data_IF_335654033390
#
_entry.id   IF_335654033390
#
_cell.length_a   1.000
_cell.length_b   1.000
_cell.length_c   1.000
_cell.angle_alpha   90.00
_cell.angle_beta   90.00
_cell.angle_gamma   90.00
#
_symmetry.space_group_name_H-M   'P 1'
#
loop_
_entity.id
_entity.type
_entity.pdbx_description
1 polymer ?
#
# COMPACT_ATOMS: atom_id res chain seq x y z
N UNK A 1 10.29 -39.55 -29.39
CA UNK A 1 9.28 -39.93 -27.66
C UNK A 1 9.47 -38.76 -26.72
N UNK A 2 9.44 -37.71 -26.61
CA UNK A 2 9.69 -36.94 -25.79
C UNK A 2 9.15 -36.49 -24.02
N UNK A 3 9.49 -35.99 -23.13
CA UNK A 3 9.34 -36.49 -21.94
C UNK A 3 8.35 -35.08 -21.64
N UNK A 4 7.47 -35.34 -21.49
CA UNK A 4 5.92 -35.51 -20.48
C UNK A 4 5.75 -35.25 -19.24
N UNK A 5 6.33 -36.26 -18.68
CA UNK A 5 6.12 -36.41 -17.23
C UNK A 5 6.96 -35.76 -16.17
N UNK A 6 7.97 -34.57 -16.71
CA UNK A 6 8.34 -33.75 -15.64
C UNK A 6 7.48 -32.35 -15.37
N UNK A 7 6.47 -32.22 -15.64
CA UNK A 7 5.43 -30.83 -15.13
C UNK A 7 4.30 -31.49 -14.31
N UNK A 8 3.71 -32.46 -14.74
CA UNK A 8 2.70 -33.33 -13.54
C UNK A 8 3.21 -33.75 -12.28
N UNK A 9 4.79 -33.66 -12.02
CA UNK A 9 4.91 -34.43 -11.08
C UNK A 9 5.40 -33.28 -9.93
N UNK A 10 5.75 -32.43 -10.43
CA UNK A 10 6.00 -30.78 -9.82
C UNK A 10 4.61 -30.05 -8.93
N UNK A 11 3.51 -30.39 -10.01
CA UNK A 11 2.76 -29.57 -9.68
C UNK A 11 1.84 -30.49 -8.40
N UNK A 12 2.35 -31.84 -8.35
CA UNK A 12 1.04 -32.87 -7.65
C UNK A 12 2.06 -32.74 -5.71
N UNK A 13 3.18 -32.44 -6.03
CA UNK A 13 4.02 -32.48 -5.04
C UNK A 13 3.91 -30.81 -3.94
N UNK A 14 4.26 -29.78 -4.96
CA UNK A 14 3.57 -28.68 -4.18
C UNK A 14 2.04 -28.83 -3.90
N UNK A 15 1.19 -29.22 -4.45
CA UNK A 15 -0.43 -29.55 -3.71
C UNK A 15 -0.22 -30.55 -2.28
N UNK A 16 0.57 -31.47 -2.54
CA UNK A 16 0.96 -32.26 -0.95
C UNK A 16 1.35 -31.47 0.10
N UNK A 17 2.57 -30.32 -0.50
CA UNK A 17 2.93 -29.79 0.70
C UNK A 17 2.42 -28.83 1.23
N UNK A 18 1.30 -28.10 0.14
CA UNK A 18 0.03 -26.96 0.52
C UNK A 18 -0.70 -27.61 1.45
N UNK A 19 -1.15 -28.87 1.16
CA UNK A 19 -2.59 -29.39 1.82
C UNK A 19 -1.36 -29.75 3.12
N UNK A 20 -0.55 -30.15 3.40
CA UNK A 20 0.45 -30.83 4.57
C UNK A 20 0.36 -29.40 5.65
N UNK A 21 0.64 -27.80 4.82
CA UNK A 21 0.87 -26.59 5.61
C UNK A 21 -0.67 -26.80 5.92
N UNK A 22 -1.45 -26.98 5.34
CA UNK A 22 -3.43 -26.49 5.92
C UNK A 22 -3.53 -26.97 7.02
N UNK A 23 -2.89 -28.42 7.20
CA UNK A 23 -2.85 -29.32 8.54
C UNK A 23 -2.28 -28.99 9.76
N UNK A 24 -1.52 -27.71 9.57
CA UNK A 24 -0.52 -27.41 10.78
C UNK A 24 -1.49 -26.22 11.15
N UNK A 25 -2.13 -26.00 10.22
CA UNK A 25 -3.06 -24.56 10.35
C UNK A 25 -4.42 -24.93 11.04
N UNK A 26 -4.93 -26.26 10.28
CA UNK A 26 -6.46 -26.50 10.98
C UNK A 26 -6.46 -26.68 12.38
N UNK A 27 -8.09 -25.59 12.76
CA UNK A 27 -8.35 -26.07 14.21
C UNK A 27 -7.27 -24.36 15.38
N UNK A 28 -6.60 -23.74 14.64
CA UNK A 28 -5.80 -22.90 15.59
C UNK A 28 -6.52 -21.36 15.20
N UNK A 29 -6.69 -20.69 16.44
CA UNK A 29 -7.36 -19.63 16.87
C UNK A 29 -7.46 -18.50 15.74
N UNK A 30 -6.38 -18.26 14.78
CA UNK A 30 -6.46 -17.73 14.13
C UNK A 30 -5.08 -18.09 12.62
N UNK A 31 -5.45 -17.60 11.57
CA UNK A 31 -4.59 -18.24 10.12
C UNK A 31 -3.29 -17.25 9.90
N UNK A 32 -3.29 -16.09 10.77
CA UNK A 32 -2.21 -15.06 10.33
C UNK A 32 -2.75 -13.94 12.15
N UNK A 33 -1.37 -13.31 11.87
CA UNK A 33 -0.94 -12.15 12.99
C UNK A 33 -2.39 -11.18 12.97
N UNK A 34 -3.02 -11.16 14.35
CA UNK A 34 -4.30 -10.29 14.15
C UNK A 34 -5.14 -10.88 15.73
N UNK A 35 -5.93 -9.96 16.23
CA UNK A 35 -6.42 -9.93 17.71
C UNK A 35 -7.71 -8.99 17.42
N UNK A 36 -8.53 -9.78 18.13
CA UNK A 36 -10.32 -9.10 18.25
C UNK A 36 -9.92 -7.54 18.48
N UNK A 37 -8.99 -7.20 19.63
CA UNK A 37 -8.85 -5.66 19.98
C UNK A 37 -8.65 -5.14 18.19
N UNK A 38 -7.79 -5.39 17.64
CA UNK A 38 -6.75 -5.03 16.46
C UNK A 38 -8.48 -4.66 15.18
N UNK A 39 -8.64 -5.66 15.10
CA UNK A 39 -10.18 -6.23 14.23
C UNK A 39 -10.84 -4.85 14.96
N UNK A 40 -11.62 -4.87 16.49
CA UNK A 40 -12.59 -3.84 16.79
C UNK A 40 -11.62 -1.90 16.72
N UNK A 41 -10.10 -1.76 16.55
CA UNK A 41 -9.77 -1.05 16.21
C UNK A 41 -10.30 -0.29 14.98
N UNK A 42 -9.52 -1.28 14.05
CA UNK A 42 -9.99 -1.09 12.17
C UNK A 42 -11.52 -0.82 12.06
N UNK A 43 -12.27 -1.64 12.53
CA UNK A 43 -13.41 -1.32 12.34
C UNK A 43 -14.42 0.32 13.22
N UNK A 44 -13.55 0.79 14.07
CA UNK A 44 -13.92 1.81 14.81
C UNK A 44 -13.41 3.07 13.88
N UNK A 45 -11.92 3.06 13.07
CA UNK A 45 -11.58 3.94 11.82
C UNK A 45 -12.51 4.12 10.64
N UNK A 46 -13.54 2.96 10.89
CA UNK A 46 -14.00 2.87 9.56
C UNK A 46 -15.37 4.52 9.32
N UNK A 47 -15.31 4.91 10.76
CA UNK A 47 -16.78 5.51 10.84
C UNK A 47 -18.10 5.04 10.89
N UNK A 48 -18.98 5.88 10.82
CA UNK A 48 -20.18 5.38 10.35
C UNK A 48 -20.61 4.26 8.80
N UNK A 49 -21.27 3.49 9.64
CA UNK A 49 -21.70 2.63 8.50
C UNK A 49 -23.41 2.49 8.73
N UNK A 50 -23.79 2.01 7.91
CA UNK A 50 -25.57 1.82 7.92
C UNK A 50 -25.92 0.96 9.27
N UNK A 51 -27.29 1.00 9.33
CA UNK A 51 -27.36 -0.02 10.36
C UNK A 51 -27.61 -1.69 10.50
N UNK A 52 -27.48 -2.32 8.73
CA UNK A 52 -27.63 -3.37 8.56
C UNK A 52 -26.17 -3.41 7.52
N UNK A 53 -25.47 -3.13 7.75
CA UNK A 53 -24.18 -2.99 6.63
C UNK A 53 -24.08 -4.32 5.93
N UNK A 54 -24.09 -4.52 4.68
CA UNK A 54 -23.49 -5.43 3.89
C UNK A 54 -21.86 -5.57 3.92
N UNK A 55 -21.35 -6.77 4.66
CA UNK A 55 -20.26 -7.02 5.18
C UNK A 55 -19.77 -8.05 4.07
N UNK A 56 -18.47 -7.67 3.05
CA UNK A 56 -17.74 -9.31 2.65
C UNK A 56 -16.24 -9.25 3.37
N UNK A 57 -16.26 -10.58 3.93
CA UNK A 57 -14.79 -11.02 4.67
C UNK A 57 -14.19 -11.79 3.23
N UNK A 58 -12.81 -11.30 3.36
CA UNK A 58 -12.21 -11.90 1.97
C UNK A 58 -10.52 -12.64 2.33
N UNK A 59 -10.71 -14.21 2.52
CA UNK A 59 -9.98 -14.61 2.74
C UNK A 59 -10.30 -15.31 4.10
N UNK A 60 -11.07 -14.95 4.85
CA UNK A 60 -11.85 -15.45 6.25
C UNK A 60 -11.68 -16.45 6.99
N UNK A 61 -10.83 -17.42 5.97
CA UNK A 61 -10.22 -18.91 7.14
C UNK A 61 -11.67 -19.40 8.00
N UNK A 62 -11.21 -19.48 9.13
CA UNK A 62 -12.09 -20.06 10.08
C UNK A 62 -13.00 -18.91 10.33
N UNK A 63 -12.86 -17.58 10.37
CA UNK A 63 -14.07 -17.02 9.97
C UNK A 63 -13.63 -15.63 11.55
N UNK A 64 -12.98 -15.60 12.11
CA UNK A 64 -12.72 -14.61 13.57
C UNK A 64 -13.36 -13.66 13.02
N UNK A 65 -12.75 -12.79 12.00
CA UNK A 65 -13.00 -11.24 11.81
C UNK A 65 -14.56 -11.31 11.22
N UNK A 66 -14.93 -12.62 10.40
CA UNK A 66 -16.70 -12.56 9.88
C UNK A 66 -17.21 -12.74 11.02
N UNK A 67 -17.41 -13.25 12.24
CA UNK A 67 -18.13 -13.35 13.90
C UNK A 67 -17.91 -12.39 14.18
N UNK A 68 -17.23 -11.57 14.42
CA UNK A 68 -17.05 -10.65 15.02
C UNK A 68 -17.63 -9.51 14.71
N UNK A 69 -17.36 -8.93 13.29
CA UNK A 69 -18.13 -8.23 12.27
C UNK A 69 -19.56 -8.43 12.44
N UNK A 70 -20.26 -9.62 12.06
CA UNK A 70 -21.55 -10.04 12.19
C UNK A 70 -22.00 -9.36 13.87
N UNK A 71 -21.47 -9.58 14.83
CA UNK A 71 -21.84 -9.20 15.87
C UNK A 71 -21.62 -7.72 16.85
N UNK A 72 -20.46 -7.03 15.71
CA UNK A 72 -20.60 -5.79 16.18
C UNK A 72 -20.34 -4.34 15.08
N UNK A 73 -20.86 -5.02 13.96
CA UNK A 73 -20.73 -3.92 12.64
C UNK A 73 -22.54 -3.89 12.71
N UNK A 74 -22.15 -2.14 12.53
CA UNK A 74 -23.33 -1.29 12.33
C UNK A 74 -24.03 -1.04 13.93
N UNK A 75 -25.36 -0.86 12.73
CA UNK A 75 -26.81 -0.85 14.28
C UNK A 75 -26.78 -1.40 15.45
N UNK A 76 -25.88 -2.00 16.75
CA UNK A 76 -26.59 -3.16 17.38
C UNK A 76 -25.81 -4.34 16.96
N UNK A 77 -25.12 -4.23 16.12
CA UNK A 77 -24.37 -5.47 15.82
C UNK A 77 -25.29 -6.79 14.54
N UNK A 78 -26.07 -5.69 13.75
CA UNK A 78 -26.85 -6.07 12.56
C UNK A 78 -26.31 -6.67 11.29
N UNK A 79 -24.80 -6.73 11.43
CA UNK A 79 -24.38 -7.20 9.97
C UNK A 79 -24.41 -7.91 9.35
N UNK A 80 -24.67 -8.39 8.04
CA UNK A 80 -25.03 -9.28 7.23
C UNK A 80 -23.67 -9.25 6.75
N UNK A 81 -23.06 -10.35 7.01
CA UNK A 81 -21.54 -10.99 6.72
C UNK A 81 -21.69 -12.17 5.38
N UNK A 82 -20.93 -12.11 4.20
CA UNK A 82 -20.50 -13.23 3.83
C UNK A 82 -19.06 -13.07 3.61
N UNK A 83 -18.61 -13.91 3.92
CA UNK A 83 -17.36 -14.60 4.15
C UNK A 83 -17.00 -15.51 3.34
N UNK A 84 -15.79 -15.40 2.83
CA UNK A 84 -15.26 -16.02 1.26
C UNK A 84 -13.83 -16.83 1.39
N UNK A 85 -13.66 -18.22 1.23
CA UNK A 85 -12.75 -18.66 1.14
C UNK A 85 -12.17 -19.93 -0.08
N UNK A 86 -11.11 -20.25 -0.51
CA UNK A 86 -11.25 -21.44 -1.24
C UNK A 86 -11.08 -22.69 -0.21
N UNK A 87 -10.73 -22.32 0.50
CA UNK A 87 -10.53 -23.59 2.00
C UNK A 87 -11.99 -24.24 2.41
N UNK A 88 -12.33 -25.01 1.84
CA UNK A 88 -14.03 -25.67 1.90
C UNK A 88 -13.23 -25.97 3.95
N UNK A 89 -12.71 -26.72 4.21
CA UNK A 89 -12.95 -26.47 5.80
C UNK A 89 -12.08 -25.76 6.84
N UNK A 90 -12.10 -24.96 6.46
CA UNK A 90 -12.10 -23.10 7.05
C UNK A 90 -13.85 -23.04 7.02
N UNK A 91 -14.50 -23.11 5.62
CA UNK A 91 -15.88 -22.53 6.18
C UNK A 91 -16.70 -23.59 7.07
N UNK A 92 -16.17 -24.42 6.97
CA UNK A 92 -17.37 -25.53 7.51
C UNK A 92 -16.95 -25.39 9.42
N UNK A 93 -15.98 -24.74 9.75
CA UNK A 93 -15.42 -24.52 10.93
C UNK A 93 -16.08 -23.19 11.31
N UNK A 94 -16.27 -21.98 10.58
CA UNK A 94 -16.93 -20.88 10.18
C UNK A 94 -18.89 -20.83 10.28
N UNK A 95 -19.08 -21.91 9.59
CA UNK A 95 -20.24 -22.22 10.04
C UNK A 95 -20.78 -23.03 11.17
N UNK A 96 -20.05 -23.71 11.54
CA UNK A 96 -19.84 -24.34 12.92
C UNK A 96 -20.12 -23.02 14.06
N UNK A 97 -18.94 -22.48 13.67
CA UNK A 97 -18.90 -21.53 14.91
C UNK A 97 -20.34 -20.31 14.84
N UNK A 98 -20.45 -19.93 13.44
CA UNK A 98 -21.54 -18.97 13.40
C UNK A 98 -22.85 -19.40 14.17
N UNK A 99 -23.25 -21.22 14.04
CA UNK A 99 -24.26 -21.41 14.37
C UNK A 99 -24.12 -22.00 16.02
N UNK A 100 -23.22 -21.47 16.64
CA UNK A 100 -22.94 -22.01 18.23
C UNK A 100 -22.97 -20.60 19.14
N UNK A 101 -22.80 -19.60 17.55
CA UNK A 101 -22.92 -18.42 18.45
C UNK A 101 -24.48 -17.41 18.28
N UNK A 102 -25.58 -18.60 17.70
CA UNK A 102 -26.83 -17.98 17.23
C UNK A 102 -26.09 -16.50 16.17
N UNK A 103 -25.46 -16.58 15.18
CA UNK A 103 -24.97 -15.45 13.94
C UNK A 103 -24.95 -16.56 12.87
N UNK A 104 -25.87 -17.58 12.38
CA UNK A 104 -26.22 -18.54 11.43
C UNK A 104 -27.09 -17.73 10.30
N UNK A 105 -28.22 -17.10 10.76
CA UNK A 105 -28.45 -16.30 10.28
C UNK A 105 -28.18 -15.28 9.10
N UNK A 106 -26.90 -14.71 9.75
CA UNK A 106 -26.71 -12.91 9.27
C UNK A 106 -25.16 -13.97 8.84
N UNK A 107 -24.42 -14.89 8.75
CA UNK A 107 -23.01 -15.04 8.61
C UNK A 107 -23.70 -16.37 7.03
N UNK A 108 -22.69 -15.63 5.77
CA UNK A 108 -23.13 -16.95 4.96
C UNK A 108 -21.67 -16.84 4.61
N UNK A 109 -21.06 -18.61 4.44
CA UNK A 109 -20.02 -19.07 3.82
C UNK A 109 -19.82 -19.10 2.42
N UNK A 110 -18.97 -18.66 1.75
CA UNK A 110 -19.39 -18.37 0.18
C UNK A 110 -17.73 -19.48 0.41
N UNK A 111 -17.59 -20.51 -0.81
CA UNK A 111 -16.43 -20.87 -1.35
C UNK A 111 -16.32 -19.96 -2.83
N UNK A 112 -15.16 -19.18 -2.71
CA UNK A 112 -15.09 -18.05 -4.16
C UNK A 112 -13.25 -17.82 -4.45
N UNK A 113 -12.91 -17.66 -5.58
CA UNK A 113 -11.65 -17.13 -5.86
C UNK A 113 -11.88 -15.45 -5.09
N UNK A 114 -10.69 -15.28 -4.46
CA UNK A 114 -10.68 -13.51 -4.01
C UNK A 114 -10.23 -12.59 -5.12
N UNK A 115 -9.85 -13.25 -6.16
CA UNK A 115 -9.34 -12.61 -7.42
C UNK A 115 -10.31 -12.55 -8.78
N UNK A 116 -11.89 -13.73 -8.37
CA UNK A 116 -12.67 -13.99 -9.13
C UNK A 116 -14.26 -13.90 -8.44
N UNK A 117 -14.03 -12.82 -7.58
CA UNK A 117 -15.37 -12.54 -6.53
C UNK A 117 -16.92 -12.65 -7.80
N UNK A 118 -17.81 -13.63 -7.28
CA UNK A 118 -18.99 -13.49 -8.26
C UNK A 118 -20.25 -12.47 -7.62
N UNK A 119 -19.70 -11.28 -7.30
CA UNK A 119 -20.51 -10.45 -7.06
C UNK A 119 -20.56 -9.54 -7.65
N UNK A 120 -21.78 -8.71 -7.35
CA UNK A 120 -22.39 -7.38 -8.66
C UNK A 120 -21.34 -6.04 -7.63
N UNK A 121 -21.26 -5.23 -8.78
CA UNK A 121 -20.50 -4.05 -8.19
C UNK A 121 -21.49 -3.11 -7.53
N UNK A 122 -20.79 -2.53 -6.12
CA UNK A 122 -21.63 -1.79 -4.89
C UNK A 122 -22.70 -2.59 -4.28
N UNK A 123 -22.15 -4.20 -4.10
CA UNK A 123 -22.72 -5.20 -3.16
C UNK A 123 -22.69 -4.73 -2.14
N UNK A 124 -21.59 -3.92 -1.39
CA UNK A 124 -21.32 -4.20 -0.42
C UNK A 124 -20.82 -3.03 0.60
N UNK A 125 -21.17 -2.49 1.88
CA UNK A 125 -21.39 -1.10 2.55
C UNK A 125 -19.22 -1.39 3.55
N UNK A 126 -18.81 -2.37 3.53
CA UNK A 126 -17.61 -2.73 4.19
C UNK A 126 -17.16 -4.33 3.84
N UNK A 127 -15.91 -3.93 3.09
CA UNK A 127 -14.79 -5.54 2.13
C UNK A 127 -13.88 -5.15 3.53
N UNK A 128 -13.55 -6.57 3.92
CA UNK A 128 -12.40 -6.85 4.83
C UNK A 128 -11.80 -7.88 4.59
N UNK A 129 -10.70 -7.65 4.77
CA UNK A 129 -9.31 -8.57 4.10
C UNK A 129 -8.48 -8.60 4.97
N UNK A 130 -8.23 -9.18 6.44
CA UNK A 130 -7.09 -9.09 7.25
C UNK A 130 -6.40 -10.54 7.13
N UNK A 131 -5.04 -10.34 6.79
CA UNK A 131 -3.95 -11.49 6.15
C UNK A 131 -4.08 -11.95 5.20
N UNK A 132 -4.71 -11.32 4.12
CA UNK A 132 -5.08 -12.16 3.15
C UNK A 132 -4.84 -11.56 1.48
N UNK A 133 -4.87 -10.63 1.92
CA UNK A 133 -4.59 -9.48 0.53
C UNK A 133 -3.27 -10.03 -0.14
N UNK A 134 -2.20 -10.36 0.48
CA UNK A 134 -0.78 -10.92 -0.15
C UNK A 134 -1.38 -11.97 -1.26
N UNK A 135 -2.42 -12.96 -0.97
CA UNK A 135 -2.18 -14.08 -2.12
C UNK A 135 -2.46 -13.52 -3.21
N UNK A 136 -3.48 -12.32 -3.71
CA UNK A 136 -4.14 -11.79 -4.71
C UNK A 136 -2.56 -10.54 -5.01
N UNK A 137 -1.75 -10.32 -4.35
CA UNK A 137 -0.86 -9.14 -3.86
C UNK A 137 -1.45 -7.88 -4.07
N UNK A 138 -1.04 -6.72 -3.03
CA UNK A 138 -1.71 -5.95 -2.53
C UNK A 138 -2.32 -4.54 -3.05
N UNK A 139 -1.69 -4.65 -4.19
CA UNK A 139 -2.10 -3.63 -5.64
C UNK A 139 -3.28 -3.68 -6.46
N UNK A 140 -3.23 -5.40 -6.90
CA UNK A 140 -4.25 -6.12 -7.51
C UNK A 140 -5.93 -6.31 -6.77
N UNK A 141 -5.14 -6.56 -5.01
CA UNK A 141 -6.59 -6.61 -4.23
C UNK A 141 -7.02 -4.82 -4.04
N UNK A 142 -6.60 -3.92 -4.07
CA UNK A 142 -6.88 -2.84 -4.11
C UNK A 142 -8.15 -2.44 -5.23
N UNK A 143 -7.64 -2.62 -6.39
CA UNK A 143 -8.39 -2.51 -7.78
C UNK A 143 -9.12 -3.49 -7.39
N UNK A 144 -9.39 -4.56 -7.72
CA UNK A 144 -10.15 -5.66 -7.73
C UNK A 144 -11.39 -5.58 -6.59
N UNK A 145 -10.84 -5.44 -5.52
CA UNK A 145 -11.77 -5.03 -4.92
C UNK A 145 -12.96 -4.10 -4.61
N UNK A 146 -12.43 -3.06 -5.11
CA UNK A 146 -12.99 -1.37 -5.30
C UNK A 146 -14.27 -1.45 -5.62
N UNK A 147 -14.21 -1.92 -7.37
CA UNK A 147 -15.87 -2.44 -7.46
C UNK A 147 -16.94 -2.79 -6.28
N UNK A 148 -16.55 -3.18 -5.56
CA UNK A 148 -17.92 -4.27 -4.99
C UNK A 148 -18.15 -3.31 -3.75
N UNK A 149 -17.59 -1.94 -3.91
CA UNK A 149 -17.70 -1.20 -2.95
C UNK A 149 -18.83 -0.58 -3.31
N UNK A 150 -20.36 -0.16 -2.28
CA UNK A 150 -21.07 0.37 -2.31
C UNK A 150 -20.71 2.31 -2.22
N UNK A 151 -21.42 2.97 -2.76
CA UNK A 151 -21.71 4.17 -2.60
C UNK A 151 -21.00 4.48 -1.03
N UNK A 152 -19.81 5.62 -0.52
CA UNK A 152 -20.04 5.68 0.76
C UNK A 152 -19.64 3.88 1.48
N UNK A 153 -19.01 3.33 0.78
CA UNK A 153 -18.46 1.99 1.40
C UNK A 153 -17.27 1.95 1.62
N UNK A 154 -16.78 1.27 2.30
CA UNK A 154 -15.22 1.18 3.32
C UNK A 154 -14.76 -0.29 2.83
N UNK A 155 -12.95 -0.24 2.84
CA UNK A 155 -12.17 -1.22 2.18
C UNK A 155 -11.32 -1.38 3.39
N UNK A 156 -11.70 -2.52 4.19
CA UNK A 156 -10.46 -2.78 5.09
C UNK A 156 -9.67 -4.07 4.96
N UNK A 157 -7.97 -4.14 4.72
CA UNK A 157 -7.38 -5.05 4.62
C UNK A 157 -5.77 -4.57 5.48
N UNK A 158 -5.21 -5.80 5.80
CA UNK A 158 -3.73 -5.46 6.26
C UNK A 158 -2.90 -6.19 5.48
N UNK A 159 -1.66 -5.59 5.27
CA UNK A 159 -0.73 -5.99 4.38
C UNK A 159 0.64 -6.37 5.42
N UNK A 160 1.34 -7.24 5.13
CA UNK A 160 2.98 -7.02 5.75
C UNK A 160 4.03 -6.27 4.77
N UNK A 161 4.67 -5.20 5.44
CA UNK A 161 5.52 -4.45 5.08
C UNK A 161 6.90 -4.59 5.99
N UNK A 162 7.49 -3.57 5.55
CA UNK A 162 9.20 -3.06 6.27
C UNK A 162 9.10 -2.37 7.42
N UNK A 163 9.17 -2.51 8.61
CA UNK A 163 8.85 -1.10 9.85
C UNK A 163 10.02 -0.32 9.45
N UNK A 164 11.49 -1.17 9.48
CA UNK A 164 13.24 -0.83 9.60
C UNK A 164 13.10 -0.27 8.30
N UNK A 165 14.12 0.40 8.58
CA UNK A 165 14.14 1.79 6.98
C UNK A 165 15.09 0.86 6.17
N UNK A 166 16.34 0.58 6.66
CA UNK A 166 17.20 -1.41 6.60
C UNK A 166 16.47 -2.05 6.92
N UNK A 167 16.00 -2.94 6.31
CA UNK A 167 15.70 -4.48 6.65
C UNK A 167 17.45 -5.05 6.33
N UNK A 168 17.61 -6.10 7.51
CA UNK A 168 18.68 -7.00 7.06
C UNK A 168 18.87 -7.79 5.75
N UNK A 169 19.72 -8.36 5.74
CA UNK A 169 20.14 -9.57 4.12
C UNK A 169 18.94 -10.68 4.85
N UNK A 170 19.22 -11.12 6.68
CA UNK A 170 18.30 -12.43 6.65
C UNK A 170 16.88 -11.98 6.51
N UNK A 171 16.58 -10.49 6.87
CA UNK A 171 14.95 -10.39 6.82
C UNK A 171 14.56 -10.58 5.33
N UNK A 172 15.33 -9.38 4.24
CA UNK A 172 15.16 -9.64 2.71
C UNK A 172 15.42 -11.23 2.32
N UNK A 173 16.37 -12.63 2.96
CA UNK A 173 16.40 -13.90 2.00
C UNK A 173 15.65 -14.68 2.68
N UNK A 174 14.73 -14.36 3.19
CA UNK A 174 13.25 -14.66 3.49
C UNK A 174 12.20 -14.30 2.93
N UNK A 175 12.13 -12.93 3.15
CA UNK A 175 10.72 -12.60 2.56
C UNK A 175 10.94 -12.63 1.08
N UNK A 176 11.67 -11.67 0.17
CA UNK A 176 12.20 -11.20 -1.06
C UNK A 176 11.86 -12.77 -2.03
N UNK A 177 12.11 -13.71 -2.06
CA UNK A 177 11.53 -15.13 -2.72
C UNK A 177 10.36 -14.97 -2.57
N UNK A 178 9.77 -14.88 -1.45
CA UNK A 178 8.35 -15.59 -1.27
C UNK A 178 7.42 -14.09 -1.75
N UNK A 179 7.23 -13.08 -0.87
CA UNK A 179 6.56 -11.84 -1.01
C UNK A 179 7.42 -10.73 -0.84
N UNK A 180 8.01 -9.68 -1.36
CA UNK A 180 8.93 -8.86 -1.46
C UNK A 180 7.94 -8.05 -0.46
N UNK A 181 8.05 -7.77 0.45
CA UNK A 181 7.59 -7.13 1.35
C UNK A 181 8.24 -5.14 0.89
N UNK A 182 7.36 -4.26 0.82
CA UNK A 182 7.65 -2.59 0.47
C UNK A 182 7.24 -1.84 2.01
N UNK A 183 7.91 -0.73 1.99
CA UNK A 183 7.63 0.39 3.16
C UNK A 183 6.19 0.77 3.25
N UNK A 184 5.92 1.25 4.27
CA UNK A 184 4.51 2.12 4.47
C UNK A 184 4.40 3.30 3.60
N UNK A 185 5.80 3.79 3.33
CA UNK A 185 5.60 4.77 2.27
C UNK A 185 5.09 4.16 0.54
N UNK A 186 5.26 2.89 0.29
CA UNK A 186 5.17 2.52 -0.55
C UNK A 186 3.82 2.11 -1.06
N UNK A 187 3.01 1.10 0.30
CA UNK A 187 1.90 0.68 0.35
C UNK A 187 0.99 1.70 0.47
N UNK A 188 1.45 2.97 1.07
CA UNK A 188 0.33 4.55 1.01
C UNK A 188 0.53 4.82 -0.32
N UNK A 189 1.47 5.13 -1.21
CA UNK A 189 1.67 5.64 -2.74
C UNK A 189 0.41 4.74 -3.32
N UNK A 190 0.48 3.12 -3.36
CA UNK A 190 -0.36 2.22 -3.87
C UNK A 190 -1.64 2.56 -3.76
N UNK A 191 -1.90 2.86 -2.34
CA UNK A 191 -3.71 3.08 -1.77
C UNK A 191 -4.17 4.26 -2.56
N UNK A 192 -2.96 5.22 -2.57
CA UNK A 192 -3.61 6.64 -3.54
C UNK A 192 -3.68 6.34 -5.08
N UNK A 193 -2.77 5.46 -5.70
CA UNK A 193 -2.45 5.34 -7.09
C UNK A 193 -4.18 4.84 -7.27
N UNK A 194 -4.11 3.57 -6.46
CA UNK A 194 -5.58 3.30 -6.38
C UNK A 194 -7.08 3.65 -6.24
N UNK A 195 -6.72 5.13 -6.39
CA UNK A 195 -7.47 5.91 -5.74
C UNK A 195 -8.78 5.80 -5.08
N UNK A 196 -7.82 5.33 -3.84
CA UNK A 196 -8.53 5.55 -2.11
C UNK A 196 -8.16 6.67 -1.71
N UNK A 197 -8.58 6.98 -0.55
CA UNK A 197 -8.51 7.99 0.97
C UNK A 197 -8.08 6.82 1.99
N UNK A 198 -7.15 7.30 2.88
CA UNK A 198 -6.67 6.52 3.80
C UNK A 198 -8.08 7.45 4.93
N UNK A 199 -8.26 7.02 5.71
CA UNK A 199 -9.28 6.80 7.24
C UNK A 199 -8.54 6.73 8.28
N UNK A 200 -7.57 5.67 8.37
CA UNK A 200 -6.87 5.22 9.30
C UNK A 200 -6.30 4.00 9.07
N UNK A 201 -5.08 3.79 10.04
CA UNK A 201 -4.07 2.77 9.90
C UNK A 201 -3.70 2.65 10.88
N UNK A 202 -3.15 1.07 11.37
CA UNK A 202 -2.84 0.39 12.56
C UNK A 202 -1.74 -0.46 12.19
N UNK A 203 -0.45 -0.04 12.66
CA UNK A 203 0.56 -1.42 12.82
C UNK A 203 0.17 -2.07 14.02
N UNK A 204 0.12 -3.88 13.96
CA UNK A 204 -0.14 -4.51 14.43
C UNK A 204 0.94 -4.57 16.01
N UNK A 205 0.53 -4.82 17.22
CA UNK A 205 1.31 -4.71 18.02
C UNK A 205 2.31 -5.99 18.20
N UNK A 206 2.90 -6.68 18.66
CA UNK A 206 3.35 -8.07 19.03
C UNK A 206 3.05 -9.14 19.88
N UNK A 207 1.87 -8.69 20.37
CA UNK A 207 0.44 -9.47 21.10
C UNK A 207 -0.34 -10.01 19.98
N UNK A 208 -0.27 -9.85 19.02
CA UNK A 208 -1.11 -10.33 17.75
C UNK A 208 -0.36 -11.08 16.82
N UNK A 209 1.23 -10.94 16.67
CA UNK A 209 2.18 -12.09 16.24
C UNK A 209 2.17 -13.14 17.33
N UNK A 210 2.17 -12.68 18.31
CA UNK A 210 2.36 -14.12 19.25
C UNK A 210 0.83 -14.72 19.73
N UNK A 211 -0.05 -13.89 19.65
CA UNK A 211 -1.64 -14.61 19.38
C UNK A 211 -1.73 -15.72 18.59
N UNK A 212 -0.73 -15.59 17.26
CA UNK A 212 -0.85 -16.74 15.70
C UNK A 212 0.46 -17.36 16.38
N UNK A 213 1.78 -17.19 16.52
CA UNK A 213 2.88 -17.87 16.29
C UNK A 213 2.89 -19.19 17.92
N UNK A 214 2.38 -18.39 18.95
CA UNK A 214 2.42 -19.14 19.76
C UNK A 214 1.62 -20.24 19.76
N UNK A 215 0.24 -20.32 19.03
CA UNK A 215 -0.17 -22.16 19.13
C UNK A 215 0.47 -22.78 18.06
N UNK A 216 0.57 -21.83 17.08
CA UNK A 216 1.48 -22.69 15.72
C UNK A 216 2.36 -22.93 16.45
N UNK A 217 3.51 -22.63 16.97
CA UNK A 217 4.71 -23.12 17.73
C UNK A 217 4.30 -24.39 18.32
N UNK A 218 3.44 -24.77 19.12
CA UNK A 218 2.85 -25.17 19.88
C UNK A 218 2.53 -26.58 19.02
N UNK A 219 1.80 -26.59 17.86
CA UNK A 219 1.52 -27.29 17.08
C UNK A 219 2.95 -28.25 16.20
N UNK A 220 3.89 -27.17 16.07
CA UNK A 220 5.00 -27.40 15.19
C UNK A 220 5.94 -28.15 15.94
N UNK A 221 5.84 -28.22 16.95
CA UNK A 221 6.62 -29.08 18.51
C UNK A 221 6.36 -30.42 18.13
N UNK A 222 4.73 -30.25 18.74
CA UNK A 222 3.96 -31.90 18.76
C UNK A 222 3.80 -31.90 17.83
N UNK A 223 4.01 -32.12 16.52
CA UNK A 223 3.50 -32.27 14.72
C UNK A 223 4.84 -33.70 14.80
N UNK A 224 3.94 -34.20 14.47
CA UNK A 224 4.92 -35.76 13.98
C UNK A 224 5.36 -35.78 12.17
N UNK A 225 6.09 -35.30 11.51
CA UNK A 225 5.75 -35.62 10.54
C UNK A 225 5.39 -37.00 9.64
N UNK A 226 4.80 -37.48 9.17
CA UNK A 226 4.92 -39.01 8.28
C UNK A 226 5.20 -38.73 6.42
N UNK A 227 5.08 -37.88 6.57
CA UNK A 227 5.41 -37.86 4.76
C UNK A 227 6.55 -36.81 4.67
N UNK A 228 7.32 -36.51 3.47
CA UNK A 228 7.79 -35.93 2.71
C UNK A 228 7.35 -34.42 3.33
N UNK A 229 6.22 -34.48 2.10
CA UNK A 229 5.48 -33.58 2.29
C UNK A 229 5.14 -32.28 3.59
N UNK A 230 4.61 -33.40 4.60
CA UNK A 230 4.81 -32.78 6.02
C UNK A 230 5.81 -32.40 6.74
N UNK A 231 6.73 -33.46 6.40
CA UNK A 231 8.25 -32.66 6.87
C UNK A 231 9.05 -30.81 5.95
N UNK A 232 8.53 -30.95 4.98
CA UNK A 232 8.65 -29.78 4.28
C UNK A 232 7.80 -28.51 4.87
N UNK A 233 6.68 -28.74 4.80
CA UNK A 233 5.37 -28.02 5.48
C UNK A 233 5.69 -27.62 6.67
N UNK A 234 6.59 -28.62 7.49
CA UNK A 234 7.22 -28.83 9.05
C UNK A 234 8.24 -27.62 9.38
N UNK A 235 9.06 -28.02 8.35
CA UNK A 235 10.58 -27.47 8.08
C UNK A 235 9.79 -25.57 7.61
N UNK A 236 9.06 -25.60 7.07
CA UNK A 236 8.79 -24.17 6.13
C UNK A 236 8.22 -23.78 7.30
N UNK A 237 7.05 -23.80 8.26
CA UNK A 237 6.73 -23.16 9.29
C UNK A 237 8.06 -22.59 10.62
N UNK A 238 8.68 -23.77 10.70
CA UNK A 238 10.04 -23.56 12.00
C UNK A 238 10.80 -22.65 11.46
N UNK A 239 11.16 -22.76 10.37
CA UNK A 239 11.59 -21.48 9.58
C UNK A 239 10.83 -20.01 9.63
N UNK A 240 9.47 -19.92 9.28
CA UNK A 240 9.12 -18.61 9.53
C UNK A 240 9.21 -18.37 10.78
N UNK A 241 8.78 -19.49 11.95
CA UNK A 241 8.84 -18.61 13.32
C UNK A 241 10.45 -17.86 14.05
N UNK A 242 11.58 -18.84 13.39
CA UNK A 242 12.44 -18.68 13.76
C UNK A 242 13.05 -16.96 13.17
N UNK A 243 12.74 -16.58 12.18
CA UNK A 243 12.49 -15.24 11.11
C UNK A 243 11.87 -13.99 12.16
N UNK A 244 10.52 -14.63 12.59
CA UNK A 244 9.82 -13.86 13.50
C UNK A 244 11.12 -13.30 14.85
N UNK A 245 11.34 -14.58 15.12
CA UNK A 245 12.08 -14.46 16.87
C UNK A 245 13.83 -13.46 16.39
N UNK A 246 14.30 -13.77 15.02
CA UNK A 246 15.23 -13.03 14.95
C UNK A 246 15.22 -11.41 14.34
N UNK A 247 13.83 -11.06 13.30
CA UNK A 247 13.86 -10.30 12.31
C UNK A 247 12.66 -9.54 12.41
N UNK A 248 11.91 -10.02 13.98
CA UNK A 248 10.48 -9.69 13.72
C UNK A 248 10.08 -8.23 14.16
N UNK A 249 11.39 -7.26 14.68
CA UNK A 249 11.39 -6.11 14.88
C UNK A 249 11.66 -5.26 13.35
N UNK A 250 11.92 -6.15 12.57
CA UNK A 250 12.32 -5.16 10.97
C UNK A 250 10.76 -5.18 10.11
N UNK A 251 9.93 -6.07 10.21
CA UNK A 251 8.47 -6.17 9.45
C UNK A 251 7.53 -6.51 10.60
N UNK A 252 6.41 -5.88 10.02
CA UNK A 252 5.05 -5.75 10.70
C UNK A 252 3.78 -5.94 9.48
N UNK A 253 2.58 -6.37 10.13
CA UNK A 253 1.26 -6.50 9.67
C UNK A 253 0.64 -4.84 9.92
N UNK A 254 0.47 -4.06 8.56
CA UNK A 254 -0.31 -2.72 9.22
C UNK A 254 -1.79 -2.67 8.59
N UNK A 255 -2.59 -2.72 9.80
CA UNK A 255 -4.23 -2.60 8.81
C UNK A 255 -4.56 -1.17 8.26
N UNK A 256 -5.24 -1.38 7.40
CA UNK A 256 -5.07 0.18 6.60
C UNK A 256 -6.84 -0.03 6.43
N UNK A 257 -7.73 1.19 6.59
CA UNK A 257 -8.83 1.56 6.62
C UNK A 257 -9.13 2.92 5.41
N UNK A 258 -10.16 2.35 4.37
CA UNK A 258 -9.65 3.01 3.14
C UNK A 258 -11.27 3.68 2.60
N UNK A 259 -10.98 4.80 2.45
CA UNK A 259 -12.64 5.18 1.26
C UNK A 259 -12.44 5.04 -0.02
N UNK A 260 -13.30 4.75 -0.83
CA UNK A 260 -12.77 5.25 -2.34
C UNK A 260 -13.02 6.95 -3.03
N UNK A 261 -12.04 7.42 -3.36
CA UNK A 261 -12.33 9.02 -3.47
C UNK A 261 -13.33 8.67 -4.89
N UNK A 262 -14.31 9.89 -4.57
CA UNK A 262 -15.26 10.02 -5.39
C UNK A 262 -15.40 11.35 -5.53
N UNK A 263 -16.11 11.93 -6.80
CA UNK A 263 -15.59 13.01 -7.20
C UNK A 263 -15.99 14.26 -6.38
N UNK A 264 -16.82 14.38 -5.22
CA UNK A 264 -16.89 15.72 -4.09
C UNK A 264 -15.92 15.26 -3.06
N UNK A 265 -15.08 13.89 -3.13
CA UNK A 265 -14.27 13.64 -1.55
C UNK A 265 -13.38 15.00 -1.73
N UNK A 266 -12.27 15.58 -0.52
CA UNK A 266 -11.51 16.37 -0.69
C UNK A 266 -10.47 15.53 -0.34
N UNK A 267 -9.89 16.13 -1.57
CA UNK A 267 -7.98 15.64 -1.59
C UNK A 267 -7.56 14.94 -0.02
N UNK A 268 -6.39 14.14 -0.34
CA UNK A 268 -6.27 13.00 0.56
C UNK A 268 -5.70 13.69 1.83
N UNK A 269 -5.37 15.31 1.46
CA UNK A 269 -5.00 15.99 2.67
C UNK A 269 -5.65 16.67 3.49
N UNK A 270 -7.02 16.01 3.77
CA UNK A 270 -8.08 16.35 4.52
C UNK A 270 -8.73 17.61 3.83
N UNK A 271 -8.60 17.87 2.64
CA UNK A 271 -10.10 18.54 1.88
C UNK A 271 -10.05 20.21 1.80
N UNK A 272 -8.49 20.55 2.54
CA UNK A 272 -8.01 21.83 2.60
C UNK A 272 -7.73 22.33 1.06
N UNK A 273 -6.64 21.56 0.23
CA UNK A 273 -6.30 21.72 -0.54
C UNK A 273 -6.69 21.32 -1.94
N UNK A 274 -6.86 21.57 -3.27
CA UNK A 274 -7.99 21.06 -4.21
C UNK A 274 -6.37 21.08 -5.01
N UNK A 275 -6.44 19.91 -5.64
CA UNK A 275 -4.78 19.65 -6.25
C UNK A 275 -5.38 19.72 -7.77
N UNK A 276 -5.02 20.25 -8.87
CA UNK A 276 -5.12 19.69 -10.54
C UNK A 276 -3.59 20.53 -10.91
N UNK A 277 -3.94 19.51 -12.46
CA UNK A 277 -2.99 20.16 -12.99
C UNK A 277 -2.83 21.98 -13.25
N UNK A 278 -1.70 22.77 -13.57
CA UNK A 278 -1.60 24.09 -14.25
C UNK A 278 -2.11 23.97 -15.35
N UNK A 279 -2.75 25.08 -15.65
CA UNK A 279 -2.77 25.85 -16.71
C UNK A 279 -2.64 27.19 -16.97
N UNK A 280 -2.54 27.46 -18.69
CA UNK A 280 -2.37 28.66 -18.96
C UNK A 280 -2.38 30.05 -18.00
N UNK A 281 -3.83 30.13 -17.59
CA UNK A 281 -4.61 30.85 -16.69
C UNK A 281 -3.56 31.27 -15.18
N UNK A 282 -3.02 30.11 -14.59
CA UNK A 282 -2.36 30.13 -13.49
C UNK A 282 -0.96 30.38 -13.71
N UNK A 283 -0.39 30.83 -15.09
CA UNK A 283 1.11 31.28 -14.69
C UNK A 283 1.61 32.35 -14.02
N UNK A 284 0.51 33.42 -13.98
CA UNK A 284 1.25 34.30 -13.03
C UNK A 284 0.89 34.35 -11.57
N UNK A 285 0.08 33.43 -11.18
CA UNK A 285 -0.23 32.87 -9.61
C UNK A 285 1.29 31.92 -9.47
N UNK A 286 1.14 31.13 -10.27
CA UNK A 286 2.79 30.12 -9.78
C UNK A 286 3.77 30.55 -9.60
N UNK A 287 4.12 32.24 -10.69
CA UNK A 287 5.36 32.93 -10.50
C UNK A 287 5.14 33.58 -9.36
N UNK A 288 4.18 33.95 -8.87
CA UNK A 288 4.26 34.75 -7.41
C UNK A 288 4.11 33.76 -6.37
N UNK A 289 3.73 32.57 -6.41
CA UNK A 289 3.87 31.68 -5.09
C UNK A 289 5.34 31.28 -5.10
N UNK A 290 6.14 31.25 -6.38
CA UNK A 290 7.93 30.76 -6.47
C UNK A 290 8.31 32.43 -5.90
N UNK A 291 7.96 33.35 -6.32
CA UNK A 291 8.52 34.51 -5.90
C UNK A 291 8.63 34.65 -4.12
N UNK A 292 7.10 34.13 -3.99
CA UNK A 292 7.13 34.44 -2.29
C UNK A 292 7.56 33.46 -1.64
N UNK A 293 8.08 32.32 -1.91
CA UNK A 293 8.62 30.82 -1.34
C UNK A 293 9.86 31.05 -1.66
N UNK A 294 10.45 31.82 -2.20
CA UNK A 294 12.37 31.45 -2.02
C UNK A 294 12.67 33.10 -2.24
N UNK A 295 13.50 33.09 -1.68
CA UNK A 295 14.53 34.72 -1.06
C UNK A 295 15.06 35.08 -2.73
N UNK A 296 15.06 34.42 -3.99
CA UNK A 296 15.28 35.03 -5.00
C UNK A 296 14.46 34.56 -6.22
N UNK A 297 14.58 35.53 -7.04
CA UNK A 297 13.57 34.88 -8.43
C UNK A 297 13.82 33.68 -9.01
N UNK A 298 15.12 33.14 -8.82
CA UNK A 298 16.07 32.36 -9.93
C UNK A 298 14.89 31.27 -9.53
N UNK A 299 13.92 30.59 -9.01
CA UNK A 299 13.47 29.53 -9.09
C UNK A 299 11.58 29.75 -9.62
N UNK A 300 11.53 30.78 -9.53
CA UNK A 300 10.25 31.76 -10.39
C UNK A 300 10.90 32.05 -12.11
N UNK A 301 12.03 32.49 -12.48
CA UNK A 301 12.36 32.22 -13.80
C UNK A 301 12.75 31.14 -13.96
N UNK A 302 13.24 30.43 -13.38
CA UNK A 302 13.11 29.06 -14.05
C UNK A 302 12.14 27.88 -14.72
N UNK A 303 10.86 28.60 -13.53
CA UNK A 303 9.70 27.64 -14.46
C UNK A 303 9.14 28.46 -15.55
N UNK A 304 9.48 29.56 -15.47
CA UNK A 304 9.02 30.58 -16.43
C UNK A 304 9.45 29.85 -17.79
N UNK A 305 11.33 29.60 -17.78
CA UNK A 305 12.03 29.32 -18.32
C UNK A 305 12.09 27.79 -19.13
N UNK A 306 11.34 26.73 -18.43
CA UNK A 306 11.08 25.33 -18.33
C UNK A 306 9.87 25.52 -19.23
N UNK A 307 8.96 26.33 -18.77
CA UNK A 307 7.57 26.02 -19.75
C UNK A 307 7.95 26.68 -21.55
N UNK A 308 8.99 27.42 -21.86
CA UNK A 308 9.18 27.50 -23.37
C UNK A 308 10.30 26.33 -23.61
N UNK A 309 10.67 25.26 -22.53
CA UNK A 309 11.96 24.46 -22.92
C UNK A 309 11.03 23.05 -23.55
N UNK A 310 12.19 22.67 -24.26
CA UNK A 310 11.54 21.04 -24.79
C UNK A 310 11.61 19.92 -23.52
N UNK A 311 11.78 20.31 -22.15
CA UNK A 311 11.59 19.27 -21.32
C UNK A 311 10.81 19.38 -20.06
N UNK A 312 10.02 20.21 -20.56
CA UNK A 312 8.26 20.66 -20.02
C UNK A 312 7.45 19.24 -20.65
N UNK A 313 7.21 18.99 -19.40
CA UNK A 313 6.44 18.22 -19.19
C UNK A 313 4.70 18.19 -19.28
N UNK A 314 3.77 18.41 -20.46
CA UNK A 314 2.37 18.92 -20.16
C UNK A 314 1.79 17.80 -19.40
N UNK A 315 1.06 18.49 -18.46
CA UNK A 315 -0.06 18.06 -16.90
C UNK A 315 1.16 17.43 -16.10
N UNK A 316 2.68 17.83 -15.86
CA UNK A 316 3.65 17.21 -15.21
C UNK A 316 3.75 18.61 -14.44
N UNK A 317 2.91 19.66 -14.33
CA UNK A 317 2.99 21.20 -13.30
C UNK A 317 1.82 21.24 -12.92
N UNK A 318 1.87 21.49 -11.57
CA UNK A 318 -0.02 20.89 -10.34
C UNK A 318 0.33 22.64 -9.27
N UNK A 319 -0.93 22.82 -9.30
CA UNK A 319 -0.97 23.37 -8.31
C UNK A 319 -1.84 22.92 -6.99
N UNK A 320 -1.84 23.55 -5.99
CA UNK A 320 -2.65 23.40 -4.52
C UNK A 320 -3.79 24.66 -4.83
N UNK A 321 -4.70 24.34 -4.57
CA UNK A 321 -5.69 25.49 -4.77
C UNK A 321 -6.41 25.75 -2.68
N UNK A 322 -6.60 26.89 -2.07
CA UNK A 322 -7.24 26.88 -0.82
C UNK A 322 -8.57 26.96 -0.97
N UNK A 323 -9.49 26.98 -0.27
CA UNK A 323 -10.67 26.79 -0.08
C UNK A 323 -11.64 28.33 -0.94
N UNK A 324 -10.71 29.28 -0.95
CA UNK A 324 -10.90 30.41 -2.05
C UNK A 324 -10.96 30.72 -3.57
N UNK A 325 -10.20 29.21 -3.63
CA UNK A 325 -9.53 29.05 -4.95
C UNK A 325 -7.79 29.67 -6.07
N UNK A 326 -7.54 30.15 -4.39
CA UNK A 326 -6.32 31.14 -4.27
C UNK A 326 -4.63 30.03 -4.72
N UNK A 327 -4.46 29.85 -5.62
CA UNK A 327 -3.18 29.19 -5.84
C UNK A 327 -2.35 29.50 -4.13
N UNK A 328 -1.79 27.97 -3.90
CA UNK A 328 -1.13 28.28 -2.54
C UNK A 328 0.02 27.45 -2.30
N UNK A 329 0.45 26.65 -3.54
CA UNK A 329 1.50 25.84 -3.38
C UNK A 329 1.55 25.66 -5.08
N UNK A 330 2.98 25.37 -5.46
CA UNK A 330 3.06 24.97 -6.91
C UNK A 330 4.05 24.00 -6.91
N UNK A 331 4.01 22.78 -7.63
CA UNK A 331 5.20 21.63 -7.87
C UNK A 331 5.36 21.51 -8.89
N UNK A 332 6.84 21.16 -9.67
CA UNK A 332 6.99 20.76 -11.47
C UNK A 332 7.83 19.76 -11.31
N UNK A 333 7.14 19.04 -12.28
CA UNK A 333 8.34 17.80 -12.90
C UNK A 333 8.64 17.76 -14.61
N UNK A 334 10.25 18.20 -14.52
CA UNK A 334 10.73 18.08 -15.73
C UNK A 334 11.65 16.98 -16.20
N UNK A 335 11.42 16.87 -17.69
CA UNK A 335 12.43 15.62 -18.26
C UNK A 335 13.94 16.10 -17.73
N UNK A 336 14.82 14.91 -17.17
CA UNK A 336 15.90 14.66 -17.30
C UNK A 336 16.19 13.85 -17.09
N UNK A 337 17.56 12.90 -17.09
CA UNK A 337 18.38 12.09 -17.65
C UNK A 337 19.48 11.83 -16.54
N UNK A 338 19.76 10.35 -16.15
CA UNK A 338 20.68 9.56 -15.44
C UNK A 338 21.91 8.32 -16.53
N UNK A 339 22.94 9.71 -17.19
CA UNK A 339 23.83 9.10 -17.74
C UNK A 339 23.02 8.64 -19.65
N UNK A 340 21.95 9.26 -19.48
CA UNK A 340 21.12 9.15 -20.80
C UNK A 340 19.98 8.12 -21.03
N UNK A 341 20.19 7.85 -19.69
CA UNK A 341 18.39 6.94 -19.46
C UNK A 341 17.41 8.13 -18.56
N UNK A 342 16.07 8.12 -19.32
CA UNK A 342 14.73 9.12 -18.87
C UNK A 342 14.89 9.06 -17.47
N UNK A 343 15.38 9.87 -16.62
CA UNK A 343 13.92 10.46 -15.47
C UNK A 343 13.20 11.62 -15.31
N UNK A 344 12.72 11.94 -14.28
CA UNK A 344 12.58 13.43 -13.93
C UNK A 344 12.96 14.06 -13.10
N UNK A 345 13.25 15.74 -12.76
CA UNK A 345 13.15 16.15 -11.90
C UNK A 345 12.10 17.03 -11.14
N UNK A 346 12.43 16.50 -10.14
CA UNK A 346 11.00 17.41 -9.30
C UNK A 346 12.14 18.83 -8.61
N UNK A 347 11.81 19.89 -9.68
CA UNK A 347 11.94 21.43 -9.04
C UNK A 347 11.03 22.35 -9.75
N UNK A 348 10.99 23.62 -9.29
CA UNK A 348 10.78 23.69 -8.25
C UNK A 348 9.33 23.19 -7.48
N UNK A 349 9.71 23.12 -5.83
CA UNK A 349 8.22 22.86 -5.07
C UNK A 349 8.03 24.03 -3.85
N UNK A 350 7.21 25.58 -4.29
CA UNK A 350 6.80 26.36 -3.61
C UNK A 350 5.48 26.17 -2.65
N UNK A 351 5.62 26.49 -1.71
CA UNK A 351 4.33 27.08 -1.32
C UNK A 351 4.12 28.38 -0.76
N UNK A 352 3.37 29.31 -0.65
CA UNK A 352 2.74 30.73 -0.09
C UNK A 352 3.39 30.61 1.64
N UNK A 353 4.24 31.54 1.75
CA UNK A 353 5.07 31.35 3.25
C UNK A 353 3.73 31.36 4.64
N UNK A 354 2.46 31.53 4.49
CA UNK A 354 1.44 31.98 5.19
C UNK A 354 1.24 30.51 5.22
N UNK A 355 1.14 30.12 4.40
CA UNK A 355 0.58 28.11 3.84
C UNK A 355 1.42 27.27 4.10
N UNK A 356 2.68 27.39 4.56
CA UNK A 356 3.94 26.55 4.72
C UNK A 356 3.24 25.84 6.58
N UNK A 357 3.85 24.43 6.15
CA UNK A 357 3.18 23.46 7.39
C UNK A 357 2.07 22.96 7.30
N UNK A 358 0.76 24.10 6.11
CA UNK A 358 -0.28 23.26 6.14
C UNK A 358 -0.90 21.90 5.20
N UNK A 359 -0.07 21.75 4.88
CA UNK A 359 0.01 20.33 3.74
C UNK A 359 -0.35 20.57 2.45
N UNK A 360 -0.32 21.99 1.72
CA UNK A 360 -0.28 22.64 0.16
C UNK A 360 0.86 22.13 -0.53
N UNK A 361 2.07 22.31 -0.18
CA UNK A 361 3.45 21.75 -0.67
C UNK A 361 3.21 20.13 -0.68
N UNK A 362 2.60 19.74 0.54
CA UNK A 362 2.60 18.10 0.47
C UNK A 362 1.36 17.23 -0.60
N UNK A 363 0.50 18.26 -0.60
CA UNK A 363 -1.00 18.08 -1.16
C UNK A 363 -0.37 18.18 -2.61
N UNK A 364 0.22 19.08 -3.22
CA UNK A 364 0.60 19.25 -4.56
C UNK A 364 2.02 18.41 -5.08
N UNK A 365 2.78 18.13 -4.39
CA UNK A 365 4.12 17.00 -4.81
C UNK A 365 3.25 15.34 -4.58
N UNK A 366 2.07 15.18 -3.69
CA UNK A 366 1.37 13.93 -3.80
C UNK A 366 0.89 13.33 -5.28
N UNK A 367 -0.24 14.74 -5.43
CA UNK A 367 -0.74 14.72 -6.98
C UNK A 367 -0.01 14.49 -7.91
N UNK A 368 1.32 15.31 -8.09
CA UNK A 368 2.48 15.10 -9.53
C UNK A 368 3.04 13.96 -9.56
N UNK A 369 3.64 13.18 -8.46
CA UNK A 369 4.05 12.05 -8.23
C UNK A 369 2.93 10.93 -8.95
N UNK A 370 1.91 11.07 -8.26
CA UNK A 370 0.78 10.11 -8.99
C UNK A 370 0.53 10.25 -10.04
N UNK A 371 0.22 11.85 -10.83
CA UNK A 371 0.17 11.81 -12.62
C UNK A 371 1.57 11.41 -13.11
N UNK A 372 2.58 11.16 -12.29
CA UNK A 372 3.94 11.07 -13.53
C UNK A 372 4.01 9.59 -13.09
N UNK A 373 3.12 8.48 -11.85
CA UNK A 373 3.38 7.53 -11.81
C UNK A 373 2.37 7.03 -13.60
N UNK A 374 0.91 7.50 -13.16
CA UNK A 374 -0.16 6.91 -14.29
C UNK A 374 0.36 6.92 -15.79
N UNK A 375 1.45 7.77 -16.21
CA UNK A 375 2.13 8.16 -17.14
C UNK A 375 3.23 7.18 -17.59
N UNK A 376 3.43 6.17 -16.64
CA UNK A 376 4.29 5.34 -16.79
C UNK A 376 5.70 5.49 -16.55
N UNK A 377 6.04 6.76 -15.98
CA UNK A 377 7.15 7.25 -15.46
C UNK A 377 7.96 6.88 -14.31
N UNK A 378 9.13 6.07 -14.77
CA UNK A 378 9.92 5.19 -13.24
C UNK A 378 10.59 5.58 -12.48
N UNK A 379 11.24 6.52 -12.74
CA UNK A 379 12.21 7.81 -11.63
C UNK A 379 11.86 8.85 -11.32
N UNK A 380 11.97 9.37 -10.17
CA UNK A 380 11.55 10.95 -9.91
C UNK A 380 13.38 11.14 -8.91
N UNK A 381 13.70 12.50 -9.21
CA UNK A 381 15.10 12.92 -8.90
C UNK A 381 14.43 14.28 -8.20
N UNK A 382 15.27 14.51 -6.91
CA UNK A 382 14.70 15.64 -6.37
C UNK A 382 16.27 16.02 -5.72
N UNK A 383 16.69 17.59 -5.19
CA UNK A 383 17.41 18.10 -4.95
C UNK A 383 16.78 19.04 -3.64
N UNK A 384 16.60 18.28 -2.52
CA UNK A 384 15.94 19.39 -1.36
C UNK A 384 16.18 18.42 0.22
N UNK A 385 15.78 19.00 1.03
CA UNK A 385 15.88 18.82 2.30
C UNK A 385 15.49 17.34 3.06
N UNK A 386 16.31 16.53 3.61
CA UNK A 386 16.43 15.12 3.40
C UNK A 386 15.33 15.08 4.87
N UNK A 387 14.74 16.13 5.39
CA UNK A 387 13.88 15.89 6.55
C UNK A 387 12.38 15.86 5.90
N UNK A 388 12.12 16.05 4.52
CA UNK A 388 10.96 16.63 3.68
C UNK A 388 10.58 15.24 2.79
N UNK A 389 11.13 14.95 1.78
CA UNK A 389 10.88 14.43 1.05
C UNK A 389 10.76 12.66 1.28
N UNK A 390 11.73 12.32 2.34
CA UNK A 390 11.08 10.95 2.78
C UNK A 390 9.48 10.67 2.91
N UNK A 391 9.26 11.40 3.32
CA UNK A 391 7.70 11.24 3.54
C UNK A 391 6.43 10.77 2.37
N UNK A 392 7.46 11.22 0.87
CA UNK A 392 6.95 10.48 -0.11
C UNK A 392 7.45 9.41 -1.04
N UNK A 393 8.27 8.88 0.08
CA UNK A 393 9.29 7.49 -0.21
C UNK A 393 10.51 7.55 -0.87
N UNK A 394 10.82 9.35 -0.86
CA UNK A 394 12.42 9.26 -1.75
C UNK A 394 13.38 8.61 -0.41
N UNK A 395 14.56 8.38 -0.71
CA UNK A 395 15.79 7.74 -0.77
C UNK A 395 16.91 8.41 -1.05
N UNK A 396 18.00 8.45 -0.65
CA UNK A 396 19.17 8.96 -0.74
C UNK A 396 19.62 8.33 -1.89
N UNK A 397 19.80 8.90 -3.39
CA UNK A 397 20.17 8.68 -4.74
C UNK A 397 21.24 8.06 -4.52
N UNK A 398 22.46 8.41 -4.12
CA UNK A 398 23.87 7.39 -4.19
C UNK A 398 23.31 6.02 -3.65
N UNK A 399 22.64 5.41 -3.14
CA UNK A 399 22.00 4.38 -3.02
C UNK A 399 21.58 3.03 -4.36
N UNK A 400 21.46 4.44 -5.28
CA UNK A 400 21.55 3.61 -6.98
C UNK A 400 22.51 3.73 -7.68
N UNK A 401 23.54 4.15 -6.79
CA UNK A 401 24.81 4.76 -7.91
C UNK A 401 24.14 6.63 -8.40
N UNK A 402 23.58 7.12 -8.03
CA UNK A 402 23.13 8.30 -8.80
C UNK A 402 23.81 9.27 -8.05
N UNK A 403 24.14 10.53 -8.97
CA UNK A 403 25.12 11.55 -8.53
C UNK A 403 24.65 13.21 -8.94
N UNK A 404 24.70 14.21 -8.11
CA UNK A 404 24.61 15.34 -8.71
C UNK A 404 25.90 15.69 -9.45
N UNK A 405 25.82 16.60 -10.53
CA UNK A 405 26.94 16.82 -11.57
C UNK A 405 28.00 18.00 -10.51
N UNK A 406 27.31 17.99 -9.40
CA UNK A 406 28.44 18.88 -8.20
C UNK A 406 27.83 18.07 -6.62
N UNK A 407 29.01 18.84 -5.96
CA UNK A 407 29.19 18.31 -4.41
C UNK A 407 27.98 19.26 -3.75
N UNK A 408 27.50 17.96 -3.29
CA UNK A 408 25.99 17.92 -2.18
C UNK A 408 26.38 16.79 -0.80
N UNK A 409 25.87 17.36 0.03
CA UNK A 409 25.67 16.38 1.31
C UNK A 409 24.52 15.09 0.90
N UNK A 410 25.13 13.88 1.10
CA UNK A 410 24.78 12.65 0.36
C UNK A 410 23.15 12.24 0.55
N UNK A 411 22.10 13.05 2.04
CA UNK A 411 20.89 12.81 1.87
C UNK A 411 20.41 14.13 1.23
N UNK A 412 20.93 15.08 0.39
CA UNK A 412 20.51 16.24 -0.10
C UNK A 412 19.43 16.01 -1.57
N UNK A 413 20.73 14.59 -2.15
CA UNK A 413 20.16 14.54 -3.22
C UNK A 413 19.43 12.93 -3.54
N UNK A 414 17.99 13.00 -3.69
CA UNK A 414 17.30 11.72 -3.61
C UNK A 414 16.55 11.22 -4.53
N UNK A 415 16.03 9.76 -4.80
CA UNK A 415 15.69 9.46 -5.53
C UNK A 415 14.12 8.46 -5.29
N UNK A 416 13.14 8.79 -6.20
CA UNK A 416 11.98 8.07 -6.06
C UNK A 416 11.86 7.20 -7.11
N UNK A 417 11.38 5.53 -6.70
CA UNK A 417 11.57 4.87 -7.84
C UNK A 417 10.19 4.35 -8.20
N UNK A 418 9.45 5.16 -8.78
CA UNK A 418 8.15 4.78 -9.11
C UNK A 418 7.25 3.25 -9.61
N UNK A 419 8.15 2.80 -10.76
CA UNK A 419 8.24 1.67 -11.46
C UNK A 419 9.78 0.98 -11.39
N UNK A 420 9.20 -0.30 -10.63
CA UNK A 420 10.57 -1.38 -10.14
C UNK A 420 10.90 -2.54 -11.04
N UNK A 421 9.81 -2.52 -12.51
CA UNK A 421 10.17 -3.45 -13.12
C UNK A 421 11.02 -2.84 -13.82
N UNK A 422 11.22 -1.61 -14.35
CA UNK A 422 12.57 -0.94 -14.73
C UNK A 422 13.92 -0.78 -13.54
N UNK A 423 15.16 -1.13 -14.51
CA UNK A 423 15.93 -0.97 -13.91
C UNK A 423 16.40 0.25 -13.57
N UNK A 424 16.59 0.90 -12.60
CA UNK A 424 17.19 2.12 -11.72
C UNK A 424 18.46 2.36 -12.41
N UNK A 425 19.03 3.75 -13.96
CA UNK A 425 20.11 3.64 -13.90
C UNK A 425 21.12 4.39 -12.76
N UNK A 426 22.66 4.17 -13.13
CA UNK A 426 23.21 4.88 -12.50
C UNK A 426 24.58 6.00 -13.13
N UNK A 427 24.53 6.71 -12.37
CA UNK A 427 25.55 7.57 -12.52
C UNK A 427 24.92 9.06 -12.15
N UNK A 428 25.62 9.89 -13.55
CA UNK A 428 25.32 11.54 -12.97
C UNK A 428 23.83 11.64 -13.72
N UNK A 429 23.27 12.92 -12.77
CA UNK A 429 22.05 13.09 -13.55
C UNK A 429 22.23 14.68 -14.09
N UNK A 430 21.98 14.58 -15.63
CA UNK A 430 21.61 15.62 -16.33
C UNK A 430 20.53 16.58 -16.27
N UNK A 431 20.44 17.62 -16.05
CA UNK A 431 19.18 18.58 -16.10
C UNK A 431 19.32 19.56 -17.46
N UNK A 432 17.82 19.52 -17.55
CA UNK A 432 17.83 20.61 -18.77
C UNK A 432 18.67 21.86 -18.49
N UNK A 433 18.75 21.99 -19.66
CA UNK A 433 19.50 23.43 -20.17
C UNK A 433 19.26 24.53 -19.23
N UNK A 434 17.72 25.25 -18.89
CA UNK A 434 16.78 25.84 -18.00
C UNK A 434 17.79 25.76 -16.74
N UNK A 435 18.16 24.96 -15.99
CA UNK A 435 18.80 24.89 -14.96
C UNK A 435 20.06 25.85 -14.54
N UNK A 436 20.60 26.05 -16.10
CA UNK A 436 21.92 26.10 -15.61
C UNK A 436 22.94 25.73 -15.25
N UNK A 437 23.21 24.58 -15.36
CA UNK A 437 24.07 23.87 -14.46
C UNK A 437 24.59 22.52 -15.66
#
# INVERSE_FOLDING_TARGET
MTDTTSTTDHDSSAGEVFAAFMELHRGLPRQSPGSDTTTRHLLSLCGPLPERPRVLDIGCGPGRSALLLAAEAGGAGRAEVTAVDLYEPFLDELRSAASARGLGGRVRAVRADMGALPFEDGSFDLVWAEGSAFVLGFDRALAAWKRLLAPGGRLVLSECEWTAEEPSAGARAFWDPQYPLRSTARNTAAVQAAGYRLLGDVLQPDSDWAGYYGPLGERAAAFTAATPAQSAALAAVREELAVRERHGHEYGYRGWVLAPVTAGDPAPDGGRWRTRPETAADAAAVRGVNLAAFETPLEADLVDALRADGSWLPGLSYVAEGPEGSVAAHALLTRCEVDGAPALALAPVAAVPALQRSGAGSAVVRALLAAAAARGEALVLVLGHPSYYPRFGFVPASRYGIRAPFEVPDGAMMALVLDDSVPVPAGTIGYPAPFGL
#
